data_IF_912367264516
#
_entry.id   IF_912367264516
#
_cell.length_a   1.000
_cell.length_b   1.000
_cell.length_c   1.000
_cell.angle_alpha   90.00
_cell.angle_beta   90.00
_cell.angle_gamma   90.00
#
_symmetry.space_group_name_H-M   'P 1'
#
loop_
_entity.id
_entity.type
_entity.pdbx_description
1 polymer ?
#
# COMPACT_ATOMS: atom_id res chain seq x y z
N UNK A 1 -48.57 12.40 20.48
CA UNK A 1 -47.47 12.80 21.02
C UNK A 1 -46.19 12.18 21.53
N UNK A 2 -46.53 10.67 21.54
CA UNK A 2 -45.24 9.21 21.26
C UNK A 2 -44.62 9.43 20.16
N UNK A 3 -44.92 9.20 19.12
CA UNK A 3 -44.09 8.68 17.92
C UNK A 3 -42.80 9.92 18.15
N UNK A 4 -43.13 11.44 18.13
CA UNK A 4 -42.12 12.37 17.83
C UNK A 4 -40.97 12.12 18.62
N UNK A 5 -41.55 11.94 20.31
CA UNK A 5 -40.16 11.50 21.10
C UNK A 5 -39.46 10.29 21.00
N UNK A 6 -40.12 9.45 20.89
CA UNK A 6 -39.55 8.05 19.92
C UNK A 6 -38.27 8.61 18.98
N UNK A 7 -38.57 9.35 17.65
CA UNK A 7 -38.02 9.39 17.26
C UNK A 7 -36.77 10.43 17.30
N UNK A 8 -37.00 11.42 18.17
CA UNK A 8 -35.62 12.26 18.57
C UNK A 8 -34.96 11.41 19.25
N UNK A 9 -35.75 10.38 20.38
CA UNK A 9 -34.52 9.38 20.90
C UNK A 9 -33.64 8.92 20.18
N UNK A 10 -34.40 8.39 18.82
CA UNK A 10 -33.43 7.38 18.10
C UNK A 10 -32.81 7.58 17.74
N UNK A 11 -32.80 9.59 16.91
CA UNK A 11 -31.77 9.96 16.26
C UNK A 11 -30.63 10.58 16.95
N UNK A 12 -31.28 10.69 18.22
CA UNK A 12 -29.99 11.61 19.27
C UNK A 12 -29.60 10.13 19.74
N UNK A 13 -29.49 8.93 19.73
CA UNK A 13 -28.62 7.72 19.54
C UNK A 13 -28.07 7.31 18.29
N UNK A 14 -28.42 7.37 17.23
CA UNK A 14 -27.56 7.63 15.76
C UNK A 14 -26.36 8.15 16.08
N UNK A 15 -26.65 9.71 16.35
CA UNK A 15 -25.62 11.17 16.69
C UNK A 15 -24.78 10.52 17.01
N UNK A 16 -25.16 9.73 18.40
CA UNK A 16 -24.24 9.71 19.71
C UNK A 16 -23.11 8.34 19.09
N UNK A 17 -23.92 7.74 18.18
CA UNK A 17 -23.08 6.31 17.85
C UNK A 17 -22.02 6.83 16.58
N UNK A 18 -22.40 7.74 15.71
CA UNK A 18 -21.88 8.46 14.35
C UNK A 18 -20.70 9.46 15.19
N UNK A 19 -21.14 10.01 15.71
CA UNK A 19 -20.35 10.76 16.82
C UNK A 19 -19.21 10.12 17.73
N UNK A 20 -19.40 9.01 18.20
CA UNK A 20 -18.06 8.10 18.60
C UNK A 20 -17.73 7.75 17.89
N UNK A 21 -18.25 7.11 16.87
CA UNK A 21 -17.15 6.26 15.20
C UNK A 21 -16.45 7.27 14.92
N UNK A 22 -16.50 8.40 14.60
CA UNK A 22 -15.96 9.46 14.05
C UNK A 22 -14.87 9.92 14.86
N UNK A 23 -14.84 9.98 16.54
CA UNK A 23 -13.68 9.94 17.43
C UNK A 23 -12.81 8.89 17.12
N UNK A 24 -13.02 7.67 17.31
CA UNK A 24 -12.99 6.37 17.24
C UNK A 24 -11.72 6.45 15.70
N UNK A 25 -12.64 6.89 14.96
CA UNK A 25 -11.76 6.57 13.31
C UNK A 25 -10.57 8.48 13.71
N UNK A 26 -10.99 9.21 14.01
CA UNK A 26 -9.74 10.35 13.77
C UNK A 26 -8.44 9.94 15.00
N UNK A 27 -8.85 9.44 16.02
CA UNK A 27 -7.89 8.50 16.93
C UNK A 27 -6.83 7.97 16.20
N UNK A 28 -7.65 7.02 14.63
CA UNK A 28 -6.67 5.55 14.14
C UNK A 28 -6.07 6.78 13.42
N UNK A 29 -6.66 7.47 12.51
CA UNK A 29 -5.98 8.43 11.73
C UNK A 29 -4.85 9.51 12.53
N UNK A 30 -5.04 9.85 13.27
CA UNK A 30 -3.54 10.83 14.45
C UNK A 30 -2.39 9.15 14.59
N UNK A 31 -3.13 7.92 14.60
CA UNK A 31 -1.69 7.00 15.40
C UNK A 31 -1.34 6.53 14.19
N UNK A 32 -2.04 6.42 12.80
CA UNK A 32 -1.10 6.12 11.47
C UNK A 32 -0.39 7.51 10.65
N UNK A 33 -0.51 8.67 11.03
CA UNK A 33 0.04 10.20 11.22
C UNK A 33 1.48 9.76 11.89
N UNK A 34 1.24 9.83 13.12
CA UNK A 34 2.65 9.05 13.87
C UNK A 34 3.69 8.30 13.29
N UNK A 35 2.86 7.18 12.93
CA UNK A 35 2.95 5.76 12.60
C UNK A 35 4.64 6.36 10.93
N UNK A 36 3.39 6.63 10.39
CA UNK A 36 4.08 7.16 9.00
C UNK A 36 5.55 8.49 9.07
N UNK A 37 4.83 9.27 10.30
CA UNK A 37 6.12 10.54 10.45
C UNK A 37 7.68 9.33 11.13
N UNK A 38 7.29 8.12 11.93
CA UNK A 38 8.13 7.85 12.56
C UNK A 38 9.19 6.90 11.51
N UNK A 39 7.95 6.05 10.67
CA UNK A 39 8.59 5.57 9.88
C UNK A 39 9.41 6.40 8.67
N UNK A 40 9.04 7.37 8.07
CA UNK A 40 9.77 8.38 7.44
C UNK A 40 11.17 8.15 8.09
N UNK A 41 11.25 8.60 9.28
CA UNK A 41 12.61 9.55 10.24
C UNK A 41 13.17 8.30 10.01
N UNK A 42 12.98 6.98 9.90
CA UNK A 42 13.68 5.68 10.30
C UNK A 42 14.07 5.11 8.72
N UNK A 43 13.78 5.68 8.15
CA UNK A 43 14.25 5.50 6.23
C UNK A 43 14.95 6.23 5.48
N UNK A 44 15.10 8.04 6.51
CA UNK A 44 15.52 8.81 6.54
C UNK A 44 17.09 8.34 6.71
N UNK A 45 17.27 8.04 7.92
CA UNK A 45 18.53 7.36 9.22
C UNK A 45 18.85 6.81 8.56
N UNK A 46 18.23 5.31 8.05
CA UNK A 46 19.31 4.47 6.99
C UNK A 46 19.62 4.97 5.87
N UNK A 47 19.01 5.66 5.04
CA UNK A 47 19.53 6.41 3.91
C UNK A 47 20.76 6.94 4.16
N UNK A 48 21.07 7.98 4.98
CA UNK A 48 22.18 8.74 5.33
C UNK A 48 23.29 7.83 5.77
N UNK A 49 22.80 6.30 6.89
CA UNK A 49 24.31 6.02 6.91
C UNK A 49 24.48 5.16 5.96
N UNK A 50 23.89 4.27 4.94
CA UNK A 50 24.02 3.92 3.84
C UNK A 50 25.05 4.90 3.10
N UNK A 51 24.42 5.83 2.78
CA UNK A 51 25.26 6.92 2.41
C UNK A 51 26.64 7.18 2.85
N UNK A 52 27.09 7.00 3.91
CA UNK A 52 28.36 7.17 4.55
C UNK A 52 29.38 5.89 4.60
N UNK A 53 28.35 4.42 4.37
CA UNK A 53 28.54 3.50 4.33
C UNK A 53 29.42 3.27 2.82
N UNK A 54 28.76 3.77 1.60
CA UNK A 54 29.20 3.91 0.50
C UNK A 54 30.23 4.96 0.41
N UNK A 55 30.37 6.01 0.98
CA UNK A 55 31.42 6.44 0.73
C UNK A 55 32.65 6.04 1.57
N UNK A 56 32.23 5.24 2.43
CA UNK A 56 33.94 4.66 2.95
C UNK A 56 34.32 3.79 2.16
N UNK A 57 33.09 2.95 1.76
CA UNK A 57 33.90 1.64 0.74
C UNK A 57 34.68 2.00 -0.49
N UNK A 58 33.78 3.46 -0.78
CA UNK A 58 34.52 4.15 -2.54
C UNK A 58 35.72 4.31 -1.63
N UNK A 59 36.12 5.13 -1.10
CA UNK A 59 37.75 5.29 -0.81
C UNK A 59 38.31 4.09 -0.20
N UNK A 60 37.91 3.57 0.64
CA UNK A 60 38.75 2.15 0.29
C UNK A 60 39.31 1.58 -0.40
N UNK A 61 38.31 1.70 -2.06
CA UNK A 61 38.64 0.69 -2.67
C UNK A 61 39.25 1.72 -3.55
N UNK A 62 39.04 3.17 -3.33
CA UNK A 62 40.12 3.64 -4.00
C UNK A 62 41.81 4.13 -3.90
N UNK A 63 41.74 3.58 -1.93
CA UNK A 63 42.66 2.99 -1.85
C UNK A 63 43.56 2.02 -2.63
N UNK A 64 42.96 1.05 -2.34
CA UNK A 64 43.44 -0.17 -2.52
C UNK A 64 43.49 -0.61 -4.08
N UNK A 65 42.69 0.27 -5.33
CA UNK A 65 43.15 0.65 -6.68
C UNK A 65 44.56 1.56 -6.55
N UNK A 66 45.07 2.74 -5.99
CA UNK A 66 46.26 3.32 -6.02
C UNK A 66 47.08 2.24 -5.34
N UNK A 67 46.95 1.48 -4.23
CA UNK A 67 47.79 0.44 -4.00
C UNK A 67 48.32 -0.91 -4.96
N UNK A 68 47.15 -0.91 -5.81
CA UNK A 68 47.40 -2.18 -6.66
C UNK A 68 48.09 -1.61 -8.31
N UNK A 69 48.03 -0.36 -8.30
CA UNK A 69 48.71 0.62 -9.39
C UNK A 69 50.25 0.52 -9.29
N UNK A 70 50.41 0.52 -8.12
CA UNK A 70 51.57 0.90 -7.47
C UNK A 70 52.43 -0.43 -7.30
N UNK A 71 51.81 -1.52 -7.03
CA UNK A 71 52.69 -2.87 -6.88
C UNK A 71 52.54 -3.09 -8.72
N UNK A 72 51.68 -2.73 -9.29
CA UNK A 72 51.89 -3.34 -11.41
C UNK A 72 53.19 -2.53 -11.09
N UNK A 73 52.94 -1.43 -11.58
CA UNK A 73 54.09 -0.65 -11.31
C UNK A 73 55.74 -0.89 -11.36
N UNK A 74 55.74 -1.79 -10.07
CA UNK A 74 56.76 -2.30 -9.47
C UNK A 74 57.32 -3.45 -9.71
N UNK A 75 56.27 -4.32 -10.20
CA UNK A 75 56.24 -5.42 -11.00
C UNK A 75 57.24 -5.36 -12.44
N UNK A 76 56.32 -4.58 -13.03
CA UNK A 76 56.49 -4.16 -14.57
C UNK A 76 57.99 -3.50 -14.78
N UNK A 77 58.43 -2.75 -13.63
CA UNK A 77 59.80 -2.12 -13.71
C UNK A 77 60.92 -3.36 -13.30
N UNK A 78 60.63 -4.35 -12.63
CA UNK A 78 61.70 -5.67 -12.22
C UNK A 78 61.87 -6.01 -13.87
N UNK A 79 60.54 -6.32 -14.74
CA UNK A 79 60.83 -7.24 -15.56
C UNK A 79 61.61 -6.02 -17.21
N UNK A 80 62.28 -4.80 -16.87
CA UNK A 80 63.34 -4.06 -17.79
C UNK A 80 62.86 -3.65 -18.82
N UNK A 81 61.24 -3.64 -18.87
CA UNK A 81 60.84 -2.51 -19.99
C UNK A 81 61.70 -1.21 -20.54
N UNK A 82 62.29 -1.00 -21.76
CA UNK A 82 63.48 -0.13 -21.52
C UNK A 82 62.29 1.21 -22.23
N UNK A 83 61.04 1.13 -22.27
CA UNK A 83 59.97 2.39 -22.28
C UNK A 83 60.05 3.07 -21.19
N UNK A 84 59.55 4.01 -21.28
CA UNK A 84 59.31 4.65 -19.89
C UNK A 84 57.67 4.46 -19.59
N UNK A 85 57.99 3.59 -18.19
CA UNK A 85 56.60 3.49 -18.04
C UNK A 85 55.19 4.21 -17.81
N UNK A 86 54.55 4.13 -18.90
CA UNK A 86 54.23 5.63 -19.24
C UNK A 86 52.68 5.05 -18.09
N UNK A 87 52.76 6.28 -17.36
CA UNK A 87 51.36 6.62 -16.34
C UNK A 87 50.29 5.98 -16.20
N UNK A 88 50.26 4.68 -15.82
CA UNK A 88 49.14 4.07 -15.42
C UNK A 88 48.47 4.82 -14.55
N UNK A 89 47.72 5.34 -14.84
CA UNK A 89 46.88 5.93 -13.91
C UNK A 89 45.61 4.50 -13.50
N UNK A 90 45.07 3.89 -14.39
CA UNK A 90 43.93 2.98 -14.38
C UNK A 90 44.72 1.27 -14.78
N UNK A 91 44.39 0.77 -14.00
CA UNK A 91 45.11 -0.69 -13.92
C UNK A 91 44.05 -0.91 -15.23
N UNK A 92 45.08 -1.97 -16.15
CA UNK A 92 44.61 -3.08 -17.25
C UNK A 92 43.18 -4.04 -16.61
N UNK A 93 41.99 -4.47 -17.51
CA UNK A 93 41.27 -5.55 -17.14
C UNK A 93 41.55 -6.45 -16.29
N UNK A 94 42.56 -7.22 -16.99
CA UNK A 94 43.80 -8.44 -17.04
C UNK A 94 44.95 -8.17 -16.25
N UNK A 95 45.27 -7.00 -15.48
CA UNK A 95 46.41 -6.85 -14.65
C UNK A 95 47.04 -7.83 -13.77
N UNK A 96 45.70 -8.18 -13.05
CA UNK A 96 46.22 -9.87 -12.35
C UNK A 96 47.10 -10.45 -12.95
N UNK A 97 46.77 -10.98 -13.91
CA UNK A 97 47.04 -12.27 -15.42
C UNK A 97 48.36 -11.58 -15.86
N UNK A 98 48.39 -10.33 -15.95
CA UNK A 98 49.66 -9.63 -16.54
C UNK A 98 50.59 -9.58 -15.01
N UNK A 99 50.02 -9.29 -13.88
CA UNK A 99 51.37 -9.27 -12.67
C UNK A 99 51.70 -10.79 -12.69
N UNK A 100 50.86 -11.51 -12.74
CA UNK A 100 51.53 -12.92 -12.38
C UNK A 100 51.73 -13.87 -13.76
N UNK A 101 52.11 -13.22 -15.02
CA UNK A 101 52.93 -13.29 -15.74
C UNK A 101 54.50 -13.08 -15.67
N UNK A 102 54.10 -11.80 -15.30
CA UNK A 102 55.60 -11.25 -14.91
C UNK A 102 56.37 -11.60 -13.99
N UNK A 103 55.79 -12.23 -12.76
CA UNK A 103 56.31 -12.72 -11.73
C UNK A 103 56.46 -14.20 -11.73
N UNK A 104 55.93 -15.22 -12.91
CA UNK A 104 56.49 -15.90 -13.13
C UNK A 104 57.53 -16.04 -13.96
N UNK A 105 57.59 -14.95 -14.74
CA UNK A 105 59.21 -14.64 -15.58
C UNK A 105 60.03 -14.58 -14.72
N UNK A 106 60.13 -13.24 -13.99
CA UNK A 106 61.33 -13.22 -12.77
C UNK A 106 61.69 -14.39 -12.72
N UNK A 107 60.69 -15.27 -11.46
CA UNK A 107 61.13 -16.18 -10.66
C UNK A 107 61.55 -17.42 -11.81
N UNK A 108 61.18 -17.46 -13.05
CA UNK A 108 61.86 -18.43 -13.98
C UNK A 108 63.12 -17.64 -14.23
N UNK A 109 63.35 -16.53 -14.62
CA UNK A 109 64.69 -15.92 -14.83
C UNK A 109 65.99 -16.03 -13.30
N UNK A 110 65.13 -15.57 -12.10
CA UNK A 110 65.96 -15.96 -11.11
C UNK A 110 66.29 -17.20 -10.53
N UNK A 111 65.52 -18.26 -11.40
CA UNK A 111 66.42 -20.20 -10.94
C UNK A 111 66.92 -20.31 -11.98
N UNK A 112 66.52 -19.95 -13.27
CA UNK A 112 67.78 -20.26 -14.32
C UNK A 112 69.04 -19.34 -13.76
N UNK A 113 69.19 -17.99 -13.45
CA UNK A 113 70.60 -17.42 -12.52
C UNK A 113 70.64 -18.39 -11.82
N UNK A 114 69.98 -18.56 -10.48
CA UNK A 114 70.64 -19.82 -9.14
C UNK A 114 71.12 -21.42 -9.88
N UNK A 115 70.92 -22.14 -11.27
CA UNK A 115 71.29 -23.02 -11.91
C UNK A 115 72.31 -22.58 -13.27
N UNK A 116 72.80 -21.64 -13.27
CA UNK A 116 73.59 -21.13 -14.30
C UNK A 116 74.97 -20.41 -13.02
N UNK A 117 74.75 -19.90 -12.05
CA UNK A 117 75.67 -19.90 -10.89
C UNK A 117 76.10 -20.48 -10.29
N UNK A 118 76.70 -21.68 -10.41
CA UNK A 118 77.42 -22.68 -10.38
C UNK A 118 78.98 -22.30 -10.28
N UNK A 119 78.66 -21.50 -9.65
CA UNK A 119 80.41 -20.26 -9.21
C UNK A 119 80.74 -20.47 -8.05
N UNK A 120 81.58 -21.22 -7.65
CA UNK A 120 82.38 -21.72 -6.30
C UNK A 120 82.88 -20.01 -6.09
N UNK A 121 82.44 -19.53 -5.02
CA UNK A 121 82.97 -18.84 -3.85
C UNK A 121 82.08 -18.10 -3.43
N UNK A 122 82.30 -18.24 -1.65
CA UNK A 122 81.07 -16.78 -1.04
C UNK A 122 79.56 -17.17 -0.75
N UNK A 123 79.19 -18.82 -1.73
CA UNK A 123 77.23 -18.40 -1.99
C UNK A 123 76.68 -18.79 -1.29
N UNK A 124 77.02 -19.20 0.31
CA UNK A 124 75.64 -19.29 1.50
C UNK A 124 74.84 -18.27 1.56
N UNK A 125 75.56 -16.95 1.59
CA UNK A 125 74.26 -15.71 1.49
C UNK A 125 73.65 -15.27 0.79
N UNK A 126 74.38 -15.47 -0.72
CA UNK A 126 73.62 -15.15 -1.81
C UNK A 126 72.73 -16.33 -2.46
N UNK A 127 72.56 -17.53 -2.12
CA UNK A 127 71.38 -18.56 -2.52
C UNK A 127 71.00 -18.00 -1.13
N UNK A 128 70.82 -17.73 -0.16
CA UNK A 128 69.76 -17.85 1.23
C UNK A 128 68.89 -16.17 0.60
N UNK A 129 69.53 -15.68 0.03
CA UNK A 129 69.12 -14.32 -0.21
C UNK A 129 67.76 -14.67 -1.26
N UNK A 130 68.12 -15.56 -2.03
CA UNK A 130 67.27 -15.79 -3.54
C UNK A 130 66.11 -17.07 -2.95
N UNK A 131 66.55 -17.52 -2.29
CA UNK A 131 65.27 -18.32 -1.27
C UNK A 131 64.25 -17.47 -0.92
N UNK A 132 65.34 -15.85 0.40
CA UNK A 132 64.31 -15.43 0.66
C UNK A 132 63.41 -14.85 0.01
N UNK A 133 64.01 -14.24 -1.25
CA UNK A 133 63.19 -13.62 -2.24
C UNK A 133 62.09 -14.20 -2.73
N UNK A 134 62.56 -15.44 -3.11
CA UNK A 134 61.36 -16.53 -3.55
C UNK A 134 60.23 -17.20 -3.05
N UNK A 135 60.59 -17.29 -1.80
CA UNK A 135 59.18 -17.39 -0.25
C UNK A 135 58.46 -16.18 -0.07
N UNK A 136 58.97 -14.95 -0.29
CA UNK A 136 58.75 -13.53 -0.13
C UNK A 136 57.44 -13.29 -1.34
N UNK A 137 57.74 -13.62 -2.70
CA UNK A 137 57.19 -13.30 -3.55
C UNK A 137 55.77 -14.67 -3.61
N UNK A 138 56.17 -16.15 -2.98
CA UNK A 138 55.28 -16.80 -2.87
C UNK A 138 53.85 -16.36 -1.73
N UNK A 139 54.29 -15.98 -1.20
CA UNK A 139 53.59 -15.00 -0.24
C UNK A 139 52.98 -14.01 -0.18
N UNK A 140 53.66 -13.34 -0.71
CA UNK A 140 53.19 -12.14 -1.49
C UNK A 140 51.78 -12.23 -2.90
N UNK A 141 52.55 -13.08 -3.53
CA UNK A 141 50.99 -13.49 -4.00
C UNK A 141 50.01 -14.49 -3.67
N UNK A 142 49.90 -14.90 -2.62
CA UNK A 142 49.07 -15.39 -2.04
C UNK A 142 48.23 -14.49 -1.43
N UNK A 143 48.72 -13.44 -0.62
CA UNK A 143 47.83 -12.44 -0.26
C UNK A 143 47.48 -11.14 -1.12
N UNK A 144 48.30 -11.63 -2.65
CA UNK A 144 47.25 -10.71 -3.63
C UNK A 144 46.11 -11.16 -3.83
N UNK A 145 46.23 -12.40 -4.42
CA UNK A 145 45.38 -13.70 -4.16
C UNK A 145 43.98 -13.73 -3.43
N UNK A 146 44.02 -13.35 -2.32
CA UNK A 146 42.88 -13.25 -0.84
C UNK A 146 42.85 -11.82 -0.93
N UNK A 147 43.29 -10.78 -1.30
CA UNK A 147 42.89 -9.14 -1.99
C UNK A 147 41.91 -9.08 -3.20
N UNK A 148 42.07 -9.87 -4.29
CA UNK A 148 41.10 -9.93 -4.97
C UNK A 148 39.95 -10.53 -4.86
N UNK A 149 40.41 -11.16 -4.38
CA UNK A 149 39.11 -12.27 -4.07
C UNK A 149 37.96 -11.58 -3.11
N UNK A 150 38.93 -11.19 -2.09
CA UNK A 150 38.03 -10.02 -1.22
C UNK A 150 37.28 -8.80 -2.22
N UNK A 151 38.10 -7.99 -3.04
CA UNK A 151 37.50 -6.95 -3.64
C UNK A 151 36.49 -7.14 -5.00
N UNK A 152 36.45 -8.60 -5.10
CA UNK A 152 34.92 -9.33 -6.05
C UNK A 152 34.06 -9.39 -5.30
N UNK A 153 34.48 -9.69 -4.29
CA UNK A 153 33.38 -10.02 -3.12
C UNK A 153 32.58 -8.53 -2.91
N UNK A 154 33.22 -7.54 -2.25
CA UNK A 154 32.87 -6.03 -2.03
C UNK A 154 32.33 -5.45 -3.79
N UNK A 155 32.60 -5.88 -4.90
CA UNK A 155 31.91 -5.16 -5.78
C UNK A 155 30.73 -5.66 -5.93
N UNK A 156 30.41 -7.04 -5.70
CA UNK A 156 29.16 -7.97 -5.78
C UNK A 156 28.53 -7.43 -4.66
N UNK A 157 28.91 -7.07 -3.39
CA UNK A 157 27.58 -6.51 -2.57
C UNK A 157 27.24 -4.98 -2.75
N UNK A 158 28.42 -4.52 -3.68
CA UNK A 158 28.11 -3.00 -3.91
C UNK A 158 26.90 -3.17 -4.60
N UNK A 159 27.43 -4.33 -5.83
CA UNK A 159 26.21 -4.14 -6.91
C UNK A 159 24.79 -4.63 -6.55
N UNK A 160 25.03 -5.40 -5.21
CA UNK A 160 23.29 -6.00 -5.10
C UNK A 160 23.08 -4.75 -3.94
N UNK A 161 23.67 -3.72 -3.22
CA UNK A 161 23.11 -2.62 -2.16
C UNK A 161 22.62 -1.42 -3.39
N UNK A 162 23.18 -1.47 -4.88
CA UNK A 162 22.45 -0.56 -5.40
C UNK A 162 21.40 -0.73 -5.98
N UNK A 163 20.79 -2.22 -6.37
CA UNK A 163 19.44 -2.76 -6.59
C UNK A 163 18.42 -2.38 -5.46
N UNK A 164 19.08 -2.86 -4.53
CA UNK A 164 18.06 -2.35 -3.29
C UNK A 164 17.86 -1.42 -3.21
N UNK A 165 18.26 0.15 -3.32
CA UNK A 165 18.70 0.77 -3.36
C UNK A 165 17.71 1.48 -4.25
N UNK A 166 17.66 1.35 -5.73
CA UNK A 166 16.72 1.34 -6.85
C UNK A 166 15.95 1.04 -6.41
N UNK A 167 15.12 -0.15 -5.94
CA UNK A 167 14.06 -0.50 -5.51
C UNK A 167 13.06 0.07 -4.44
N UNK A 168 13.69 0.40 -3.67
CA UNK A 168 13.34 1.26 -2.22
C UNK A 168 12.90 2.60 -2.88
N UNK A 169 14.10 3.42 -4.02
CA UNK A 169 13.39 4.56 -3.92
C UNK A 169 11.87 4.48 -5.29
N UNK A 170 12.32 3.43 -6.08
CA UNK A 170 10.56 3.38 -6.58
C UNK A 170 9.37 3.58 -5.71
N UNK A 171 9.76 2.73 -4.90
CA UNK A 171 8.52 2.24 -3.78
C UNK A 171 8.31 3.48 -3.04
N UNK A 172 9.04 4.44 -2.46
CA UNK A 172 8.95 5.57 -2.16
C UNK A 172 8.45 6.92 -2.87
N UNK A 173 8.47 6.48 -4.25
CA UNK A 173 7.95 7.59 -5.07
C UNK A 173 6.47 6.61 -5.18
N UNK A 174 5.90 5.94 -5.59
CA UNK A 174 4.65 5.36 -5.20
C UNK A 174 4.37 5.38 -4.10
N UNK A 175 4.61 5.21 -2.92
CA UNK A 175 3.77 5.73 -1.70
C UNK A 175 3.76 7.16 -1.31
N UNK A 176 4.75 8.30 -1.96
CA UNK A 176 4.28 9.84 -2.08
C UNK A 176 3.01 10.12 -3.16
N UNK A 177 3.20 9.22 -4.37
CA UNK A 177 1.92 9.34 -5.33
C UNK A 177 0.89 9.16 -4.33
N UNK A 178 0.54 7.79 -3.78
CA UNK A 178 -0.46 7.33 -2.77
C UNK A 178 -1.08 8.21 -1.55
N UNK A 179 0.01 8.69 -1.30
CA UNK A 179 0.41 9.89 -0.38
C UNK A 179 -0.77 11.18 -0.74
N UNK A 180 -0.47 11.33 -2.22
CA UNK A 180 -0.81 12.47 -2.54
C UNK A 180 -2.30 12.83 -3.42
N UNK A 181 -2.77 11.14 -3.59
CA UNK A 181 -4.02 10.75 -4.23
C UNK A 181 -4.93 10.70 -2.91
N UNK A 182 -4.95 10.22 -1.45
CA UNK A 182 -5.47 10.12 -0.75
C UNK A 182 -5.75 11.71 0.29
N UNK A 183 -4.75 12.40 -0.15
CA UNK A 183 -4.98 13.71 0.40
C UNK A 183 -6.12 14.85 -1.02
N UNK A 184 -6.21 14.13 -1.76
CA UNK A 184 -7.13 15.03 -2.54
C UNK A 184 -8.49 14.14 -2.51
N UNK A 185 -8.24 12.70 -1.97
CA UNK A 185 -9.61 12.40 -1.56
C UNK A 185 -10.14 12.65 -0.68
N UNK A 186 -9.71 13.19 0.82
CA UNK A 186 -10.04 13.15 2.02
C UNK A 186 -10.07 14.93 1.38
N UNK A 187 -9.82 15.85 1.02
CA UNK A 187 -10.11 17.16 0.27
C UNK A 187 -11.78 17.57 -0.40
N UNK A 188 -11.84 16.19 -1.22
CA UNK A 188 -13.17 15.76 -1.97
C UNK A 188 -14.49 15.08 -1.04
N UNK A 189 -13.67 14.31 -0.01
CA UNK A 189 -14.40 13.94 0.36
C UNK A 189 -15.29 15.38 1.66
N UNK A 190 -14.33 16.06 2.12
CA UNK A 190 -14.57 17.16 2.98
C UNK A 190 -15.56 18.12 2.26
N UNK A 191 -15.31 18.26 0.96
CA UNK A 191 -16.22 19.27 0.29
C UNK A 191 -17.41 18.66 -0.02
N UNK A 192 -18.11 17.30 -0.02
CA UNK A 192 -18.90 16.45 -0.06
C UNK A 192 -19.74 16.79 1.00
N UNK A 193 -18.61 16.34 2.26
CA UNK A 193 -20.01 16.78 3.77
C UNK A 193 -20.48 18.33 3.31
N UNK A 194 -19.46 19.36 3.11
CA UNK A 194 -19.96 20.47 3.25
C UNK A 194 -21.03 20.79 2.32
N UNK A 195 -21.60 20.09 0.99
CA UNK A 195 -22.15 20.13 0.52
C UNK A 195 -23.62 19.81 0.83
N UNK A 196 -23.39 18.38 1.49
CA UNK A 196 -24.48 18.02 1.83
C UNK A 196 -24.70 18.27 3.15
N UNK A 197 -23.92 19.15 3.85
CA UNK A 197 -24.75 19.91 5.19
C UNK A 197 -25.73 21.21 4.38
N UNK A 198 -25.24 21.80 3.24
CA UNK A 198 -25.88 22.77 2.70
C UNK A 198 -27.39 22.53 2.29
N UNK A 199 -27.25 21.04 2.00
CA UNK A 199 -28.55 20.40 1.58
C UNK A 199 -29.68 20.09 2.40
N UNK A 200 -28.74 20.06 3.59
CA UNK A 200 -29.45 19.60 4.37
C UNK A 200 -30.09 20.99 5.42
N UNK A 201 -29.26 21.75 5.25
CA UNK A 201 -29.99 23.17 5.74
C UNK A 201 -31.11 23.46 5.04
N UNK A 202 -30.74 23.66 3.56
CA UNK A 202 -32.14 24.06 2.65
C UNK A 202 -33.25 23.16 3.17
N UNK A 203 -33.19 21.57 3.37
CA UNK A 203 -34.12 20.69 3.32
C UNK A 203 -35.15 21.37 4.59
N UNK A 204 -34.22 21.87 5.90
CA UNK A 204 -35.19 21.99 6.95
C UNK A 204 -35.85 23.44 7.13
N UNK A 205 -35.24 24.37 6.34
CA UNK A 205 -35.95 25.48 5.69
C UNK A 205 -37.05 25.32 5.00
N UNK A 206 -37.04 24.16 4.09
CA UNK A 206 -38.31 24.23 3.00
C UNK A 206 -39.12 23.24 4.13
N UNK A 207 -38.98 22.55 5.49
CA UNK A 207 -39.72 22.00 6.05
C UNK A 207 -40.38 23.15 6.63
N UNK A 208 -40.09 24.01 7.30
CA UNK A 208 -40.49 25.09 8.03
C UNK A 208 -41.24 25.67 7.57
N UNK A 209 -40.62 26.08 6.13
CA UNK A 209 -41.86 26.84 4.85
C UNK A 209 -43.03 25.98 4.95
N UNK A 210 -43.14 24.94 4.51
CA UNK A 210 -44.23 23.45 4.33
C UNK A 210 -45.07 23.20 6.00
N UNK A 211 -44.50 23.71 7.12
CA UNK A 211 -45.54 23.70 8.04
C UNK A 211 -46.10 24.88 8.48
N UNK A 212 -45.39 25.69 8.19
CA UNK A 212 -46.04 27.26 7.59
C UNK A 212 -47.02 27.42 7.04
N UNK A 213 -46.76 27.07 5.98
CA UNK A 213 -48.06 26.94 4.99
C UNK A 213 -49.27 25.79 5.43
N UNK A 214 -48.78 24.83 6.14
CA UNK A 214 -50.23 24.00 6.30
C UNK A 214 -50.89 24.71 7.62
N UNK A 215 -50.29 24.99 8.11
CA UNK A 215 -51.09 26.23 9.51
C UNK A 215 -51.73 27.32 9.16
N UNK A 216 -51.01 27.95 7.80
CA UNK A 216 -52.11 28.88 6.90
C UNK A 216 -53.84 28.17 6.63
N UNK A 217 -53.20 27.11 5.64
CA UNK A 217 -54.48 26.57 5.01
C UNK A 217 -55.19 25.81 5.93
N UNK A 218 -54.78 25.44 7.19
CA UNK A 218 -55.50 25.21 8.66
C UNK A 218 -56.20 26.61 8.98
N UNK A 219 -55.86 27.54 9.17
CA UNK A 219 -56.69 28.63 9.44
C UNK A 219 -57.57 29.50 8.76
N UNK A 220 -57.54 29.45 7.33
CA UNK A 220 -58.28 29.89 5.99
C UNK A 220 -59.45 28.55 6.33
N UNK A 221 -58.87 27.63 6.14
CA UNK A 221 -60.25 26.31 6.73
C UNK A 221 -61.29 26.84 8.05
N UNK A 222 -60.35 27.24 8.85
CA UNK A 222 -61.38 27.90 9.91
C UNK A 222 -62.14 28.47 10.14
N UNK A 223 -61.65 29.63 8.90
CA UNK A 223 -62.12 31.32 8.87
C UNK A 223 -63.09 30.83 8.11
N UNK A 224 -63.21 30.37 6.91
CA UNK A 224 -64.20 29.74 5.96
C UNK A 224 -65.38 29.14 6.84
N UNK A 225 -64.96 28.20 7.61
CA UNK A 225 -65.91 27.56 8.43
C UNK A 225 -66.73 27.92 9.39
N UNK A 226 -65.83 29.41 10.01
CA UNK A 226 -66.56 30.28 11.19
C UNK A 226 -67.43 30.77 10.25
N UNK A 227 -67.25 31.73 9.37
CA UNK A 227 -67.71 32.73 8.23
C UNK A 227 -69.07 31.99 7.46
N UNK A 228 -69.35 30.31 7.57
CA UNK A 228 -70.39 29.61 7.15
C UNK A 228 -71.13 29.55 8.01
N UNK A 229 -70.76 29.16 9.19
CA UNK A 229 -71.77 29.26 10.81
C UNK A 229 -72.33 30.38 11.12
N UNK A 230 -71.09 31.16 10.90
CA UNK A 230 -72.00 32.84 11.19
C UNK A 230 -73.28 33.06 10.05
N UNK A 231 -73.13 32.76 8.50
CA UNK A 231 -74.82 33.00 8.02
C UNK A 231 -75.48 31.97 8.15
N UNK A 232 -75.29 30.93 8.86
CA UNK A 232 -76.14 29.52 9.31
C UNK A 232 -77.08 30.34 10.35
N UNK A 233 -76.42 30.73 11.43
CA UNK A 233 -77.22 31.60 12.76
C UNK A 233 -77.81 33.13 12.47
N UNK A 234 -77.50 34.07 11.28
CA UNK A 234 -78.05 34.96 11.14
C UNK A 234 -79.28 34.39 9.67
N UNK A 235 -79.27 33.42 9.76
CA UNK A 235 -80.66 32.73 9.20
C UNK A 235 -81.96 32.41 10.00
N UNK A 236 -81.37 32.54 10.85
CA UNK A 236 -82.47 31.56 12.29
C UNK A 236 -83.48 31.96 12.34
N UNK A 237 -83.66 32.98 11.91
CA UNK A 237 -85.11 33.71 12.78
C UNK A 237 -85.85 34.39 11.52
N UNK A 238 -86.76 33.56 10.55
CA UNK A 238 -88.02 33.44 10.11
C UNK A 238 -88.70 32.77 9.24
N UNK A 239 -89.35 31.93 9.58
CA UNK A 239 -90.14 30.81 8.53
C UNK A 239 -91.57 31.93 8.86
N UNK A 240 -92.71 32.07 7.56
CA UNK A 240 -92.87 30.35 6.48
C UNK A 240 -93.08 31.23 5.09
N UNK A 241 -92.67 30.33 4.23
CA UNK A 241 -93.60 30.18 3.22
C UNK A 241 -92.98 30.74 1.55
N UNK A 242 -92.34 30.52 0.30
CA UNK A 242 -93.72 29.70 -0.24
C UNK A 242 -93.01 29.49 -1.70
N UNK A 243 -93.61 28.28 -2.51
CA UNK A 243 -93.68 28.46 -3.76
C UNK A 243 -92.24 27.65 -4.62
N UNK A 244 -92.42 26.15 -4.73
CA UNK A 244 -92.30 25.68 -6.38
C UNK A 244 -91.56 26.43 -7.36
N UNK A 245 -90.26 25.67 -7.95
CA UNK A 245 -90.18 25.61 -8.98
C UNK A 245 -88.57 24.75 -9.13
N UNK A 246 -88.62 23.62 -8.58
CA UNK A 246 -87.39 22.60 -8.83
C UNK A 246 -87.80 21.30 -9.73
N UNK A 247 -88.48 21.04 -9.83
CA UNK A 247 -89.76 19.75 -10.59
C UNK A 247 -89.07 19.71 -12.38
N UNK A 248 -88.71 21.13 -13.00
CA UNK A 248 -87.99 20.60 -14.00
C UNK A 248 -87.21 21.04 -14.33
N UNK A 249 -86.07 21.29 -13.86
CA UNK A 249 -84.26 21.62 -13.74
C UNK A 249 -83.82 19.95 -13.73
N UNK A 250 -83.64 19.45 -13.08
CA UNK A 250 -83.64 18.28 -12.77
C UNK A 250 -84.19 16.79 -13.49
N UNK A 251 -85.33 17.29 -14.07
CA UNK A 251 -86.01 16.35 -15.18
C UNK A 251 -85.49 16.65 -16.66
N UNK A 252 -84.87 18.01 -16.68
CA UNK A 252 -84.28 18.09 -18.10
C UNK A 252 -82.86 17.90 -18.14
N UNK A 253 -82.18 17.78 -16.54
CA UNK A 253 -80.65 17.13 -16.82
C UNK A 253 -80.63 15.95 -16.50
N UNK A 254 -81.43 14.96 -16.21
CA UNK A 254 -81.71 13.51 -16.31
C UNK A 254 -82.08 12.94 -17.50
N UNK A 255 -83.18 14.27 -17.96
CA UNK A 255 -83.93 13.10 -19.39
C UNK A 255 -82.28 13.52 -20.62
N UNK A 256 -81.45 14.50 -20.30
CA UNK A 256 -79.99 14.89 -21.48
C UNK A 256 -78.86 14.06 -20.97
N UNK A 257 -78.83 13.25 -19.80
CA UNK A 257 -77.72 12.44 -19.40
C UNK A 257 -78.29 11.13 -20.14
N UNK A 258 -79.42 10.80 -20.18
CA UNK A 258 -80.07 9.70 -20.92
C UNK A 258 -79.97 9.59 -22.48
N UNK A 259 -79.83 10.73 -22.79
CA UNK A 259 -79.80 10.67 -24.53
C UNK A 259 -77.80 11.03 -25.23
N UNK A 260 -77.28 10.38 -24.43
CA UNK A 260 -75.48 10.42 -24.65
C UNK A 260 -74.80 11.34 -25.50
N UNK A 261 -75.60 12.32 -25.20
CA UNK A 261 -75.33 13.81 -26.24
C UNK A 261 -74.00 14.33 -25.10
N UNK A 262 -72.71 14.10 -25.98
CA UNK A 262 -71.59 14.47 -25.51
C UNK A 262 -71.73 16.02 -25.59
N UNK A 263 -71.29 16.54 -24.84
CA UNK A 263 -71.32 18.87 -24.80
C UNK A 263 -69.71 18.79 -24.65
N UNK A 264 -70.19 20.47 -25.25
CA UNK A 264 -68.15 20.47 -25.66
C UNK A 264 -67.63 20.79 -24.79
N UNK A 265 -68.12 21.03 -23.66
CA UNK A 265 -67.75 21.16 -22.25
C UNK A 265 -67.11 19.75 -21.59
N UNK A 266 -67.81 18.70 -22.11
CA UNK A 266 -67.48 17.35 -21.90
C UNK A 266 -66.30 16.75 -22.22
N UNK A 267 -66.52 17.32 -23.99
CA UNK A 267 -65.32 17.55 -24.84
C UNK A 267 -63.67 18.34 -24.42
N UNK A 268 -63.75 19.17 -24.08
CA UNK A 268 -63.04 20.34 -23.02
C UNK A 268 -62.53 18.84 -21.68
N UNK A 269 -63.20 19.10 -21.21
CA UNK A 269 -62.81 18.02 -20.06
C UNK A 269 -62.13 17.16 -20.24
N UNK A 270 -62.58 15.98 -21.19
CA UNK A 270 -61.75 14.55 -21.98
C UNK A 270 -60.30 15.37 -22.14
N UNK A 271 -60.40 16.37 -23.54
CA UNK A 271 -59.15 17.27 -23.96
C UNK A 271 -57.79 17.20 -22.93
N UNK A 272 -58.96 17.91 -21.91
CA UNK A 272 -57.81 18.38 -20.77
C UNK A 272 -57.30 17.30 -19.61
N UNK A 273 -58.23 16.60 -19.45
CA UNK A 273 -58.07 15.30 -18.64
C UNK A 273 -56.76 13.90 -19.71
N UNK A 274 -56.79 14.06 -20.73
CA UNK A 274 -56.15 13.49 -21.57
C UNK A 274 -54.74 13.78 -21.70
N UNK A 275 -54.49 15.16 -21.93
CA UNK A 275 -53.60 16.09 -21.93
C UNK A 275 -52.74 15.87 -20.58
N UNK A 276 -53.55 16.24 -19.18
CA UNK A 276 -53.09 15.78 -18.16
C UNK A 276 -52.53 14.58 -17.89
N UNK A 277 -52.60 13.64 -18.57
CA UNK A 277 -52.48 11.66 -18.38
C UNK A 277 -50.92 11.95 -18.94
N UNK A 278 -51.22 12.69 -20.54
CA UNK A 278 -50.10 12.48 -21.15
C UNK A 278 -49.09 13.12 -20.55
N UNK A 279 -49.42 14.08 -20.36
CA UNK A 279 -47.50 14.77 -19.40
C UNK A 279 -47.02 13.83 -18.39
N UNK A 280 -48.45 13.11 -17.44
CA UNK A 280 -47.65 12.30 -16.15
C UNK A 280 -47.48 11.33 -16.68
N UNK A 281 -47.56 10.56 -17.93
CA UNK A 281 -47.03 9.68 -18.66
C UNK A 281 -45.91 10.05 -18.91
N UNK A 282 -45.40 10.93 -20.22
CA UNK A 282 -44.14 11.37 -19.71
C UNK A 282 -42.98 11.50 -18.76
N UNK A 283 -44.01 12.12 -17.97
CA UNK A 283 -42.82 12.49 -16.74
C UNK A 283 -42.55 11.20 -16.00
N UNK A 284 -43.51 10.02 -15.81
CA UNK A 284 -43.38 8.76 -15.36
C UNK A 284 -42.07 8.24 -16.48
N UNK A 285 -42.35 8.35 -17.93
CA UNK A 285 -41.13 7.50 -18.47
C UNK A 285 -39.93 7.97 -18.17
N UNK A 286 -40.10 9.09 -18.11
CA UNK A 286 -38.47 9.63 -18.30
C UNK A 286 -38.04 9.70 -16.78
N UNK A 287 -39.02 9.49 -15.54
CA UNK A 287 -38.31 8.61 -14.49
C UNK A 287 -38.05 7.58 -14.33
N UNK A 288 -38.53 6.39 -15.17
CA UNK A 288 -38.40 5.23 -15.22
C UNK A 288 -36.84 5.09 -16.09
N UNK A 289 -36.59 5.83 -17.34
CA UNK A 289 -35.21 5.94 -18.14
C UNK A 289 -34.38 6.73 -16.96
N UNK A 290 -34.39 7.75 -16.39
CA UNK A 290 -33.23 7.71 -14.64
C UNK A 290 -33.36 6.73 -14.04
N UNK A 291 -34.30 5.99 -13.84
CA UNK A 291 -33.97 4.88 -12.41
C UNK A 291 -33.40 4.08 -13.19
N UNK A 292 -33.35 3.32 -14.46
CA UNK A 292 -33.07 2.68 -15.39
C UNK A 292 -31.81 2.54 -15.36
N UNK A 293 -31.17 4.08 -15.56
CA UNK A 293 -29.84 4.62 -15.64
C UNK A 293 -29.26 4.49 -14.21
N UNK A 294 -29.33 4.72 -13.43
CA UNK A 294 -29.07 4.50 -12.25
C UNK A 294 -28.72 3.33 -11.59
N UNK A 295 -29.82 2.65 -12.02
CA UNK A 295 -29.70 1.30 -11.73
C UNK A 295 -28.40 0.34 -11.98
N UNK A 296 -28.23 0.45 -13.48
CA UNK A 296 -27.22 0.18 -14.69
C UNK A 296 -25.40 0.93 -13.88
N UNK A 297 -25.74 1.56 -13.20
CA UNK A 297 -24.71 2.97 -12.96
C UNK A 297 -24.11 1.90 -11.28
N UNK A 298 -25.41 1.73 -10.67
CA UNK A 298 -25.33 0.90 -9.18
C UNK A 298 -24.76 -0.35 -9.29
N UNK A 299 -25.09 -1.04 -10.30
CA UNK A 299 -24.53 -2.51 -11.06
C UNK A 299 -23.16 -2.39 -10.98
N UNK A 300 -22.66 -1.67 -12.06
CA UNK A 300 -21.32 -1.14 -12.27
C UNK A 300 -20.43 -1.09 -11.20
N UNK A 301 -20.99 -0.07 -10.25
CA UNK A 301 -20.13 0.18 -8.94
C UNK A 301 -19.86 -1.17 -8.23
N UNK A 302 -21.18 -1.77 -8.13
CA UNK A 302 -21.25 -3.28 -7.38
C UNK A 302 -20.36 -3.92 -7.88
N UNK A 303 -20.37 -4.35 -9.25
CA UNK A 303 -18.78 -5.50 -9.83
C UNK A 303 -17.57 -4.52 -9.43
N UNK A 304 -17.15 -3.23 -9.92
CA UNK A 304 -16.12 -2.87 -9.43
C UNK A 304 -16.05 -2.97 -7.59
N UNK A 305 -16.89 -2.58 -6.92
CA UNK A 305 -16.49 -2.60 -5.55
C UNK A 305 -16.24 -4.23 -5.28
N UNK A 306 -17.18 -5.13 -5.73
CA UNK A 306 -16.89 -6.94 -5.39
C UNK A 306 -15.35 -7.05 -5.73
N UNK A 307 -14.94 -6.65 -7.19
CA UNK A 307 -13.72 -6.97 -7.64
C UNK A 307 -12.62 -6.27 -6.61
N UNK A 308 -12.79 -5.19 -6.08
CA UNK A 308 -11.55 -4.38 -5.10
C UNK A 308 -12.20 -5.26 -3.82
N UNK A 309 -13.27 -6.00 -3.16
CA UNK A 309 -12.96 -6.53 -2.18
C UNK A 309 -12.74 -7.74 -2.49
N UNK A 310 -12.05 -9.00 -3.75
CA UNK A 310 -11.67 -10.09 -3.70
C UNK A 310 -10.02 -9.49 -4.28
N UNK A 311 -9.70 -8.32 -4.65
CA UNK A 311 -8.15 -7.75 -4.47
C UNK A 311 -7.86 -7.94 -3.26
N UNK A 312 -8.67 -7.09 -1.96
CA UNK A 312 -7.99 -6.99 -0.61
C UNK A 312 -7.93 -8.45 -0.34
N UNK A 313 -8.98 -9.27 -0.06
CA UNK A 313 -9.27 -10.43 0.66
C UNK A 313 -7.81 -11.48 -0.07
N UNK A 314 -7.06 -11.76 -1.48
CA UNK A 314 -6.13 -11.83 -1.96
C UNK A 314 -4.99 -11.21 -0.96
N UNK A 315 -4.68 -10.04 -0.73
CA UNK A 315 -3.75 -9.68 -0.36
C UNK A 315 -3.96 -9.53 1.15
N UNK A 316 -4.38 -9.56 1.38
CA UNK A 316 -4.45 -10.36 3.38
C UNK A 316 -4.19 -11.94 3.53
N UNK A 317 -4.32 -12.90 2.88
CA UNK A 317 -4.56 -14.40 2.51
C UNK A 317 -2.35 -13.97 2.28
N UNK A 318 -1.81 -13.26 1.48
CA UNK A 318 -0.58 -12.93 1.27
C UNK A 318 0.39 -12.69 2.42
N UNK A 319 -0.47 -11.74 3.56
CA UNK A 319 0.01 -11.00 4.46
C UNK A 319 0.06 -12.31 5.53
N UNK A 320 -0.92 -12.54 5.91
CA UNK A 320 -0.87 -14.30 7.05
C UNK A 320 0.02 -15.02 6.37
N UNK A 321 0.21 -15.49 5.20
CA UNK A 321 1.22 -16.32 4.77
C UNK A 321 2.89 -15.82 4.77
N UNK A 322 3.18 -15.02 4.75
CA UNK A 322 4.45 -14.08 5.29
C UNK A 322 4.39 -13.64 6.51
N UNK A 323 3.53 -13.71 7.69
CA UNK A 323 3.20 -13.86 9.20
C UNK A 323 3.81 -14.94 9.81
N UNK A 324 3.51 -16.09 8.88
CA UNK A 324 3.91 -17.26 9.23
C UNK A 324 4.97 -17.93 9.00
N UNK A 325 5.52 -17.12 7.94
CA UNK A 325 7.09 -17.64 7.43
C UNK A 325 7.67 -16.49 8.71
N UNK A 326 7.48 -15.30 8.86
CA UNK A 326 8.32 -14.89 9.98
C UNK A 326 8.43 -15.27 11.16
N UNK A 327 7.59 -16.06 11.48
CA UNK A 327 7.00 -16.66 12.38
C UNK A 327 8.00 -18.33 12.70
N UNK A 328 8.12 -18.81 11.60
CA UNK A 328 8.83 -19.68 11.66
C UNK A 328 10.22 -19.63 11.50
N UNK A 329 10.46 -18.60 10.80
CA UNK A 329 11.98 -17.96 10.77
C UNK A 329 12.25 -17.23 12.30
N UNK A 330 11.81 -16.82 12.58
CA UNK A 330 11.59 -16.20 14.24
C UNK A 330 12.25 -17.35 15.34
N UNK A 331 11.08 -18.53 15.14
CA UNK A 331 11.12 -19.89 16.11
C UNK A 331 12.15 -20.95 15.39
N UNK A 332 12.99 -20.45 13.94
CA UNK A 332 14.17 -21.43 14.09
C UNK A 332 15.39 -20.53 14.49
N UNK A 333 15.38 -18.94 14.34
CA UNK A 333 16.47 -18.44 15.01
C UNK A 333 16.15 -18.74 16.95
N UNK A 334 15.48 -18.55 17.20
CA UNK A 334 15.84 -19.53 18.49
C UNK A 334 16.07 -20.55 19.22
N UNK A 335 16.00 -21.63 18.36
CA UNK A 335 16.59 -22.92 18.20
C UNK A 335 18.21 -22.70 18.35
N UNK A 336 18.83 -22.17 17.27
CA UNK A 336 20.12 -22.11 16.53
C UNK A 336 20.60 -20.86 17.77
N UNK A 337 19.65 -19.96 18.64
CA UNK A 337 20.20 -19.08 19.32
C UNK A 337 20.64 -20.03 21.20
N UNK A 338 19.54 -20.79 21.16
CA UNK A 338 19.60 -21.97 22.47
C UNK A 338 20.69 -22.65 22.08
N UNK A 339 20.66 -23.24 20.77
CA UNK A 339 21.57 -23.91 20.77
C UNK A 339 23.29 -24.03 21.05
N UNK A 340 23.64 -22.71 20.33
CA UNK A 340 24.82 -21.95 20.27
C UNK A 340 25.13 -21.30 21.49
N UNK A 341 24.38 -20.74 22.35
CA UNK A 341 24.49 -20.40 23.93
C UNK A 341 24.25 -21.69 24.80
N UNK A 342 24.15 -22.80 24.65
CA UNK A 342 23.95 -24.10 25.47
C UNK A 342 25.23 -24.44 25.62
N UNK A 343 25.83 -24.79 26.84
CA UNK A 343 27.33 -25.60 27.32
C UNK A 343 27.30 -26.86 26.18
N UNK A 344 28.96 -26.81 26.00
CA UNK A 344 29.83 -28.04 25.48
C UNK A 344 29.03 -29.23 25.57
N UNK A 345 28.97 -29.34 27.03
CA UNK A 345 28.30 -31.16 26.82
C UNK A 345 26.62 -31.04 26.73
N UNK A 346 25.75 -29.81 27.08
CA UNK A 346 24.60 -30.08 27.16
C UNK A 346 24.41 -29.86 25.41
N UNK A 347 24.91 -29.04 24.43
CA UNK A 347 24.95 -29.23 22.86
C UNK A 347 24.39 -30.33 22.12
N UNK A 348 25.26 -31.65 22.42
CA UNK A 348 25.26 -32.85 21.34
C UNK A 348 23.60 -33.31 22.06
N UNK A 349 23.25 -33.64 23.28
CA UNK A 349 22.37 -33.61 23.52
C UNK A 349 20.91 -32.99 23.52
N UNK A 350 20.83 -31.55 23.15
CA UNK A 350 20.13 -30.57 22.25
C UNK A 350 19.43 -31.25 20.80
N UNK A 351 20.87 -31.88 20.53
CA UNK A 351 20.39 -32.19 18.87
C UNK A 351 19.24 -33.50 18.47
N UNK A 352 18.97 -34.10 19.56
CA UNK A 352 17.58 -35.37 18.98
C UNK A 352 16.34 -34.21 19.33
N UNK A 353 16.45 -33.43 19.83
CA UNK A 353 15.14 -32.71 20.49
C UNK A 353 14.42 -31.98 19.08
N UNK A 354 15.69 -31.22 18.79
CA UNK A 354 16.02 -29.96 17.48
C UNK A 354 15.74 -30.55 16.39
N UNK A 355 16.01 -31.95 16.12
CA UNK A 355 15.69 -32.68 14.70
C UNK A 355 14.57 -33.27 14.73
N UNK A 356 13.89 -32.99 15.84
CA UNK A 356 12.55 -33.82 16.20
C UNK A 356 11.40 -32.80 15.65
N UNK A 357 11.79 -31.82 16.71
CA UNK A 357 11.29 -30.17 16.27
C UNK A 357 10.96 -29.90 15.03
N UNK A 358 12.00 -29.70 14.36
CA UNK A 358 11.97 -29.74 12.86
C UNK A 358 11.90 -30.53 12.17
N UNK A 359 11.38 -32.04 12.41
CA UNK A 359 10.64 -32.85 11.53
C UNK A 359 11.60 -33.58 10.69
N UNK A 360 12.84 -33.53 11.08
CA UNK A 360 13.85 -34.42 9.69
C UNK A 360 13.46 -36.04 9.59
N UNK A 361 13.60 -36.01 8.84
CA UNK A 361 12.79 -37.87 8.14
C UNK A 361 14.03 -38.59 8.63
N UNK A 362 14.33 -39.71 8.28
CA UNK A 362 15.21 -40.56 8.86
C UNK A 362 16.69 -40.76 8.24
N UNK A 363 16.23 -40.76 7.30
CA UNK A 363 17.62 -40.03 6.60
C UNK A 363 18.64 -38.84 7.10
N UNK A 364 17.59 -37.61 7.09
CA UNK A 364 18.25 -36.65 7.58
C UNK A 364 18.70 -36.71 9.32
N UNK A 365 18.13 -37.36 9.88
CA UNK A 365 18.60 -37.87 11.60
C UNK A 365 19.63 -38.80 11.32
N UNK A 366 19.91 -39.76 10.81
CA UNK A 366 21.28 -40.92 10.06
C UNK A 366 22.98 -39.75 9.89
N UNK A 367 21.88 -39.14 8.75
CA UNK A 367 23.60 -37.89 8.19
C UNK A 367 23.87 -36.67 9.93
N UNK A 368 23.19 -36.35 10.43
CA UNK A 368 23.33 -35.60 11.76
C UNK A 368 24.03 -36.58 12.60
N UNK A 369 23.44 -37.87 13.10
CA UNK A 369 23.91 -38.66 13.64
C UNK A 369 25.95 -38.94 13.66
N UNK A 370 25.93 -39.44 12.23
CA UNK A 370 27.23 -39.69 11.58
C UNK A 370 28.06 -38.20 11.55
N UNK A 371 27.34 -37.15 11.79
CA UNK A 371 28.63 -35.68 11.45
C UNK A 371 28.57 -35.56 13.41
N UNK A 372 27.98 -35.85 14.45
CA UNK A 372 28.11 -35.80 15.37
C UNK A 372 27.93 -37.19 16.62
N UNK A 373 29.60 -37.86 16.18
CA UNK A 373 29.58 -39.27 16.75
C UNK A 373 28.59 -39.28 18.28
N UNK A 374 28.97 -37.91 19.22
CA UNK A 374 28.60 -37.49 20.43
C UNK A 374 27.06 -37.40 20.95
N UNK A 375 26.34 -37.38 19.79
CA UNK A 375 25.02 -37.06 19.58
C UNK A 375 24.40 -38.08 20.59
N UNK A 376 23.38 -38.65 21.35
CA UNK A 376 22.43 -39.48 21.81
C UNK A 376 21.62 -39.79 20.48
N UNK A 377 21.28 -41.27 20.32
CA UNK A 377 20.53 -41.54 19.59
C UNK A 377 18.82 -41.16 19.20
N UNK A 378 18.45 -41.03 18.35
CA UNK A 378 16.89 -40.50 17.62
C UNK A 378 15.95 -41.75 18.52
N UNK A 379 15.29 -41.75 19.45
CA UNK A 379 13.83 -42.05 19.85
C UNK A 379 12.61 -42.02 18.47
#
# INVERSE_FOLDING_TARGET
MGSAQQRVGELTEEVAEVRADLNAKNASLEKLEESLVAWKDKVKAAKVGDTERIQALEKELGMLQSEAVDVFRSVAGFHGSTEPVQVVEKLPDDWVSTVNWYLIEVQTTVNAFCEESSVSVGESSVMASIEAMSSFLKQEKETMREAVAAKVQSEAEVASLKETVATLTTHCSEADARIASLKSEAANSSAQEERIREVEAENTELKTRCDLLRKELQRQREAVHRERAQQHDAAGAESPASTSAESASAVQSVLRAAAGGITDRDVASFVSSQGSQDGLVRSNKSKLEQLAKQNEELKRENAHNNSVIAQYIRELEGYKANERIQIGIEYLRNIVHQYLCAADDLRPKMIPAICTVLEFNNKQKSDVLAANPRCPRFH
#
